data_IF_267752870504
#
_entry.id   IF_267752870504
#
_cell.length_a   1.000
_cell.length_b   1.000
_cell.length_c   1.000
_cell.angle_alpha   90.00
_cell.angle_beta   90.00
_cell.angle_gamma   90.00
#
_symmetry.space_group_name_H-M   'P 1'
#
loop_
_entity.id
_entity.type
_entity.pdbx_description
1 polymer ?
#
# COMPACT_ATOMS: atom_id res chain seq x y z
N UNK A 1 20.83 9.90 14.47
CA UNK A 1 19.70 9.78 13.58
C UNK A 1 19.85 8.51 13.02
N UNK A 2 19.06 6.98 13.54
CA UNK A 2 19.14 5.73 13.46
C UNK A 2 19.46 5.58 11.56
N UNK A 3 20.02 4.52 11.09
CA UNK A 3 20.26 4.10 9.89
C UNK A 3 19.14 3.33 9.29
N UNK A 4 18.17 2.86 10.31
CA UNK A 4 17.11 2.50 10.02
C UNK A 4 16.15 3.74 9.53
N UNK A 5 16.01 4.87 9.36
CA UNK A 5 15.50 5.63 9.29
C UNK A 5 16.08 6.27 7.80
N UNK A 6 17.44 6.49 7.52
CA UNK A 6 17.95 6.67 6.64
C UNK A 6 17.32 5.79 5.25
N UNK A 7 17.21 4.30 5.64
CA UNK A 7 17.22 3.10 4.27
C UNK A 7 15.73 3.52 4.44
N UNK A 8 14.86 3.37 5.32
CA UNK A 8 12.82 3.88 5.09
C UNK A 8 12.88 4.76 3.72
N UNK A 9 13.82 6.10 4.28
CA UNK A 9 13.65 8.13 3.48
C UNK A 9 14.04 7.22 2.06
N UNK A 10 15.79 6.68 1.55
CA UNK A 10 15.99 6.38 0.80
C UNK A 10 15.18 5.58 -0.48
N UNK A 11 14.60 4.58 0.35
CA UNK A 11 14.21 3.63 -0.65
C UNK A 11 12.73 4.07 -0.81
N UNK A 12 12.09 5.16 -0.21
CA UNK A 12 10.49 5.90 -0.55
C UNK A 12 11.17 6.45 -1.66
N UNK A 13 11.83 7.50 -1.34
CA UNK A 13 13.04 8.45 -2.62
C UNK A 13 12.86 7.53 -3.82
N UNK A 14 14.03 6.51 -3.82
CA UNK A 14 14.15 5.87 -4.88
C UNK A 14 12.89 4.86 -5.27
N UNK A 15 11.71 4.49 -4.70
CA UNK A 15 10.04 4.14 -5.05
C UNK A 15 9.78 5.73 -5.48
N UNK A 16 9.54 6.55 -5.21
CA UNK A 16 9.37 7.72 -6.21
C UNK A 16 9.91 8.00 -7.23
N UNK A 17 10.88 7.99 -7.58
CA UNK A 17 12.10 8.36 -8.40
C UNK A 17 11.38 7.34 -9.80
N UNK A 18 11.39 5.77 -9.76
CA UNK A 18 11.59 5.16 -10.34
C UNK A 18 9.53 5.01 -10.96
N UNK A 19 8.95 5.35 -10.01
CA UNK A 19 7.33 5.66 -10.74
C UNK A 19 7.05 6.49 -11.57
N UNK A 20 7.73 7.86 -11.25
CA UNK A 20 7.61 9.06 -12.04
C UNK A 20 6.65 9.52 -13.36
N UNK A 21 7.65 8.25 -14.23
CA UNK A 21 6.99 8.58 -15.35
C UNK A 21 5.89 7.34 -16.11
N UNK A 22 6.44 6.34 -15.47
CA UNK A 22 5.58 5.05 -15.26
C UNK A 22 4.43 4.68 -15.04
N UNK A 23 4.22 4.89 -13.73
CA UNK A 23 2.81 4.89 -12.90
C UNK A 23 1.30 6.23 -13.79
N UNK A 24 2.11 7.28 -14.27
CA UNK A 24 1.46 8.36 -15.01
C UNK A 24 0.82 7.89 -16.32
N UNK A 25 1.87 7.22 -17.15
CA UNK A 25 1.01 6.28 -18.02
C UNK A 25 0.47 5.31 -18.14
N UNK A 26 0.36 4.60 -17.04
CA UNK A 26 -0.80 3.42 -17.12
C UNK A 26 -1.42 3.95 -16.18
N UNK A 27 -1.48 4.48 -14.88
CA UNK A 27 -2.42 5.04 -14.47
C UNK A 27 -3.60 5.61 -15.73
N UNK A 28 -2.87 6.69 -16.39
CA UNK A 28 -4.02 6.94 -17.11
C UNK A 28 -4.51 6.02 -18.70
N UNK A 29 -3.17 5.07 -19.25
CA UNK A 29 -4.21 3.94 -19.73
C UNK A 29 -5.26 3.15 -19.17
N UNK A 30 -4.67 2.60 -17.94
CA UNK A 30 -5.96 1.95 -17.39
C UNK A 30 -7.45 2.47 -16.99
N UNK A 31 -7.20 3.61 -16.74
CA UNK A 31 -8.46 4.62 -16.58
C UNK A 31 -9.04 4.84 -17.77
N UNK A 32 -9.11 5.56 -18.56
CA UNK A 32 -9.05 5.72 -19.69
C UNK A 32 -8.68 4.95 -20.87
N UNK A 33 -7.97 3.96 -21.15
CA UNK A 33 -7.93 3.18 -22.01
C UNK A 33 -7.08 3.77 -23.65
N UNK A 34 -6.73 5.15 -23.00
CA UNK A 34 -5.91 6.03 -24.03
C UNK A 34 -4.70 6.74 -23.41
N UNK A 35 -3.92 7.04 -24.56
CA UNK A 35 -2.42 7.67 -23.65
C UNK A 35 -2.44 9.05 -23.19
N UNK A 36 -2.14 9.76 -22.25
CA UNK A 36 -2.33 11.21 -21.56
C UNK A 36 -2.26 11.74 -22.39
N UNK A 37 -3.43 12.52 -22.52
CA UNK A 37 -3.27 13.97 -22.73
C UNK A 37 -2.66 15.25 -22.50
N UNK A 38 -1.84 15.97 -22.93
CA UNK A 38 -0.95 17.18 -22.41
C UNK A 38 -1.63 18.41 -22.12
N UNK A 39 -1.66 18.50 -20.50
CA UNK A 39 -2.14 19.87 -20.10
C UNK A 39 -3.23 20.98 -20.82
N UNK A 40 -4.67 20.28 -20.25
CA UNK A 40 -4.66 21.62 -19.78
C UNK A 40 -5.94 21.00 -19.31
N UNK A 41 -7.06 21.49 -18.11
CA UNK A 41 -8.30 21.18 -18.11
C UNK A 41 -8.54 19.90 -16.54
N UNK A 42 -9.52 20.83 -15.51
CA UNK A 42 -9.98 20.09 -14.54
C UNK A 42 -10.40 18.23 -14.22
N UNK A 43 -9.73 17.69 -15.46
CA UNK A 43 -10.03 15.95 -15.66
C UNK A 43 -8.92 16.00 -14.90
N UNK A 44 -7.49 16.88 -14.92
CA UNK A 44 -6.11 16.34 -14.13
C UNK A 44 -6.61 16.12 -12.36
N UNK A 45 -7.33 16.63 -12.14
CA UNK A 45 -7.64 17.03 -10.32
C UNK A 45 -8.66 15.59 -10.17
N UNK A 46 -9.59 15.38 -10.84
CA UNK A 46 -10.47 14.02 -10.69
C UNK A 46 -9.84 12.81 -10.60
N UNK A 47 -8.60 12.48 -12.04
CA UNK A 47 -7.59 11.41 -12.26
C UNK A 47 -7.05 11.18 -11.24
N UNK A 48 -6.36 12.47 -10.16
CA UNK A 48 -5.62 12.65 -9.12
C UNK A 48 -5.77 11.96 -7.93
N UNK A 49 -7.63 12.75 -7.59
CA UNK A 49 -8.12 12.31 -6.60
C UNK A 49 -8.18 10.49 -6.73
N UNK A 50 -8.96 9.89 -8.00
CA UNK A 50 -8.85 8.88 -8.40
C UNK A 50 -7.75 7.83 -8.01
N UNK A 51 -6.56 8.40 -8.56
CA UNK A 51 -5.37 7.48 -8.50
C UNK A 51 -5.34 7.84 -6.84
N UNK A 52 -5.05 8.39 -6.34
CA UNK A 52 -4.74 9.02 -4.72
C UNK A 52 -5.75 7.81 -3.86
N UNK A 53 -6.67 7.51 -4.14
CA UNK A 53 -7.92 6.93 -3.31
C UNK A 53 -7.74 5.27 -3.62
N UNK A 54 -7.18 5.17 -5.14
CA UNK A 54 -6.55 3.50 -5.45
C UNK A 54 -5.52 3.00 -4.78
N UNK A 55 -4.53 4.01 -4.45
CA UNK A 55 -3.25 3.73 -4.39
C UNK A 55 -3.34 3.34 -2.61
N UNK A 56 -4.02 4.35 -2.02
CA UNK A 56 -3.98 4.32 -0.51
C UNK A 56 -4.78 3.28 -0.28
N UNK A 57 -6.21 2.80 -1.14
CA UNK A 57 -7.15 1.89 -0.76
C UNK A 57 -6.50 0.22 -1.09
N UNK A 58 -5.70 0.57 -2.23
CA UNK A 58 -4.84 -0.67 -2.25
C UNK A 58 -3.64 -0.97 -0.84
N UNK A 59 -3.12 0.05 -0.31
CA UNK A 59 -1.97 -0.12 0.26
C UNK A 59 -2.66 -0.04 2.13
N UNK A 60 -3.70 0.40 2.26
CA UNK A 60 -5.09 -0.32 3.38
C UNK A 60 -5.19 -1.59 3.21
N UNK A 61 -5.52 -2.01 2.43
CA UNK A 61 -6.34 -3.36 2.33
C UNK A 61 -4.77 -4.71 2.55
N UNK A 62 -3.56 -3.92 1.95
CA UNK A 62 -2.24 -4.87 2.31
C UNK A 62 -2.28 -4.84 3.55
N UNK A 63 -2.12 -3.37 3.99
CA UNK A 63 -1.89 -3.57 5.59
C UNK A 63 -2.81 -3.98 6.46
N UNK A 64 -3.83 -3.83 6.13
CA UNK A 64 -5.11 -4.42 7.18
C UNK A 64 -4.81 -5.84 6.87
N UNK A 65 -4.24 -6.50 5.94
CA UNK A 65 -4.44 -8.19 6.29
C UNK A 65 -2.97 -8.20 6.66
N UNK A 66 -2.02 -7.71 6.62
CA UNK A 66 -0.86 -8.32 7.70
C UNK A 66 -1.30 -7.91 9.22
N UNK A 67 -1.93 -7.11 9.22
CA UNK A 67 -2.22 -6.43 11.01
C UNK A 67 -2.61 -7.50 11.08
N UNK A 68 -3.92 -8.16 10.62
CA UNK A 68 -4.91 -9.09 11.43
C UNK A 68 -4.01 -9.75 11.19
N UNK A 69 -3.06 -10.50 10.32
CA UNK A 69 -2.32 -11.62 10.89
C UNK A 69 -1.30 -11.71 11.41
N UNK A 70 -0.11 -10.29 11.43
CA UNK A 70 0.59 -9.91 12.89
C UNK A 70 -0.14 -10.29 14.23
N UNK A 71 -1.42 -9.67 14.47
CA UNK A 71 -2.33 -9.63 15.83
C UNK A 71 -2.88 -11.20 16.16
N UNK A 72 -3.15 -11.91 15.25
CA UNK A 72 -3.43 -13.45 15.21
C UNK A 72 -2.57 -14.25 15.80
N UNK A 73 -0.92 -13.74 15.52
CA UNK A 73 0.35 -14.34 15.91
C UNK A 73 0.82 -14.30 17.10
N UNK A 74 0.57 -13.04 17.55
CA UNK A 74 0.85 -12.35 18.52
C UNK A 74 -0.55 -12.79 19.79
N UNK A 75 -1.45 -12.55 19.39
CA UNK A 75 -2.52 -12.74 20.60
C UNK A 75 -2.20 -14.89 20.59
N UNK A 76 -1.69 -15.51 19.72
CA UNK A 76 -1.95 -17.04 19.82
C UNK A 76 -1.03 -17.16 20.94
N UNK A 77 0.31 -16.01 20.57
CA UNK A 77 1.80 -16.86 21.78
C UNK A 77 1.63 -15.77 23.15
N UNK A 78 0.18 -14.65 23.31
CA UNK A 78 -0.18 -14.76 24.45
C UNK A 78 -1.18 -15.40 25.41
N UNK A 79 -2.04 -16.46 24.95
CA UNK A 79 -2.46 -17.53 25.42
C UNK A 79 -2.14 -18.32 24.62
N UNK A 80 -1.55 -19.51 24.97
CA UNK A 80 -0.97 -20.75 24.97
C UNK A 80 -2.63 -21.24 25.11
N UNK A 81 -3.11 -21.66 24.04
CA UNK A 81 -4.66 -23.12 24.13
C UNK A 81 -4.09 -23.84 25.57
N UNK A 82 -4.43 -23.51 26.54
CA UNK A 82 -3.98 -24.89 27.67
C UNK A 82 -5.07 -25.92 26.88
N UNK A 83 -4.36 -26.85 25.94
CA UNK A 83 -5.56 -28.25 25.68
C UNK A 83 -5.22 -29.23 26.73
N UNK A 84 -5.35 -28.94 27.78
CA UNK A 84 -5.53 -30.22 28.76
C UNK A 84 -6.67 -30.89 28.60
N UNK A 85 -6.57 -31.42 27.46
CA UNK A 85 -7.56 -32.78 27.69
C UNK A 85 -8.30 -33.08 29.04
N UNK A 86 -9.71 -33.21 28.91
CA UNK A 86 -10.54 -33.59 29.64
C UNK A 86 -10.71 -34.76 29.30
N UNK A 87 -9.10 -35.88 29.88
CA UNK A 87 -9.22 -37.15 29.97
C UNK A 87 -9.34 -38.10 31.49
N UNK A 88 -9.87 -37.62 32.27
CA UNK A 88 -10.51 -38.63 33.53
C UNK A 88 -12.11 -38.11 34.09
#
# INVERSE_FOLDING_TARGET
>A
MNISWKIVNLGAVAMAGLLSDSIVKLGWKVATGKNPPEDDDLEVGLAEIVTFAVLSGVLLAITKRFTVQAAAKWYNKSHPVISDTYNI
#
